data_IF_506885779518
#
_entry.id   IF_506885779518
#
_cell.length_a   1.000
_cell.length_b   1.000
_cell.length_c   1.000
_cell.angle_alpha   90.00
_cell.angle_beta   90.00
_cell.angle_gamma   90.00
#
_symmetry.space_group_name_H-M   'P 1'
#
loop_
_entity.id
_entity.type
_entity.pdbx_description
1 polymer ?
#
# COMPACT_ATOMS: atom_id res chain seq x y z
N UNK A 1 12.40 18.26 -13.04
CA UNK A 1 11.23 18.00 -12.48
C UNK A 1 11.37 18.32 -11.19
N UNK A 2 9.98 18.80 -10.73
CA UNK A 2 10.03 19.40 -9.50
C UNK A 2 9.28 17.99 -8.02
N UNK A 3 9.78 18.21 -7.12
CA UNK A 3 9.12 17.33 -6.05
C UNK A 3 9.58 18.17 -5.13
N UNK A 4 8.89 17.76 -3.71
CA UNK A 4 8.32 18.74 -2.26
C UNK A 4 8.07 17.41 -1.67
N UNK A 5 9.32 17.54 -0.74
CA UNK A 5 9.19 16.54 0.52
C UNK A 5 10.09 15.08 0.32
N UNK A 6 9.81 14.45 0.58
CA UNK A 6 9.92 12.60 0.71
C UNK A 6 9.26 12.30 -0.58
N UNK A 7 9.56 11.84 -1.95
CA UNK A 7 9.25 10.54 -2.48
C UNK A 7 8.63 9.30 -2.17
N UNK A 8 7.64 8.96 -1.94
CA UNK A 8 6.85 7.46 -1.13
C UNK A 8 6.63 6.64 -2.71
N UNK A 9 7.44 5.97 -3.07
CA UNK A 9 7.23 4.89 -3.94
C UNK A 9 6.53 3.41 -3.73
N UNK A 10 6.42 2.58 -4.10
CA UNK A 10 6.63 0.95 -4.10
C UNK A 10 8.02 0.54 -4.65
N UNK A 11 8.61 0.02 -3.87
CA UNK A 11 9.90 -0.60 -3.73
C UNK A 11 9.79 -0.99 -6.16
N UNK A 12 8.97 -1.61 -6.45
CA UNK A 12 9.19 -2.00 -8.10
C UNK A 12 8.48 -1.27 -8.58
N UNK A 13 7.94 0.23 -8.44
CA UNK A 13 8.44 1.44 -9.20
C UNK A 13 9.63 2.22 -8.94
N UNK A 14 10.61 2.18 -8.80
CA UNK A 14 11.59 2.52 -8.55
C UNK A 14 12.33 2.97 -10.08
N UNK A 15 11.97 2.08 -10.88
CA UNK A 15 12.83 2.61 -12.09
C UNK A 15 11.45 2.93 -13.47
N UNK A 16 10.02 3.55 -12.82
CA UNK A 16 9.23 4.08 -13.60
C UNK A 16 9.35 5.52 -13.48
N UNK A 17 9.00 6.23 -14.32
CA UNK A 17 8.84 7.71 -14.55
C UNK A 17 8.21 8.08 -13.42
N UNK A 18 8.93 8.45 -12.37
CA UNK A 18 8.22 9.22 -11.05
C UNK A 18 7.28 10.92 -11.54
N UNK A 19 5.95 11.21 -11.57
CA UNK A 19 5.77 12.09 -11.51
C UNK A 19 4.70 13.14 -10.84
N UNK A 20 5.38 13.73 -9.96
CA UNK A 20 4.53 14.61 -8.88
C UNK A 20 3.16 15.42 -9.43
N UNK A 21 1.59 15.01 -8.74
CA UNK A 21 0.58 15.32 -9.17
C UNK A 21 0.13 15.78 -8.14
N UNK A 22 0.53 15.69 -7.01
CA UNK A 22 -0.38 16.17 -5.37
C UNK A 22 1.30 16.23 -4.59
N UNK A 23 0.85 17.05 -3.68
CA UNK A 23 1.95 17.06 -2.18
C UNK A 23 0.79 16.30 -0.93
N UNK A 24 1.69 15.37 -0.13
CA UNK A 24 1.05 15.31 1.02
C UNK A 24 -0.29 14.17 0.99
N UNK A 25 -0.67 13.98 1.42
CA UNK A 25 -1.78 13.00 1.95
C UNK A 25 -3.41 13.47 2.09
N UNK A 26 -3.98 13.78 1.09
CA UNK A 26 -5.68 14.49 1.65
C UNK A 26 -6.22 13.77 2.35
N UNK A 27 -6.18 12.79 3.10
CA UNK A 27 -6.68 11.99 4.58
C UNK A 27 -6.02 12.24 5.25
N UNK A 28 -4.54 11.71 5.57
CA UNK A 28 -3.87 11.95 6.83
C UNK A 28 -4.31 12.01 8.15
N UNK A 29 -4.81 11.30 8.33
CA UNK A 29 -5.92 10.98 9.58
C UNK A 29 -5.38 9.88 10.80
N UNK A 30 -4.58 8.45 9.47
CA UNK A 30 -4.43 7.81 9.78
C UNK A 30 -3.01 7.66 11.27
N UNK A 31 -3.60 7.25 12.45
CA UNK A 31 -2.76 6.98 13.42
C UNK A 31 -1.96 6.71 13.18
N UNK A 32 -0.99 5.59 12.35
CA UNK A 32 -0.07 4.87 12.49
C UNK A 32 0.84 5.77 11.47
N UNK A 33 0.51 6.40 10.37
CA UNK A 33 1.28 7.21 9.88
C UNK A 33 1.75 8.21 10.00
N UNK A 34 3.05 8.68 9.98
CA UNK A 34 3.52 10.17 10.39
C UNK A 34 4.75 10.76 8.77
N UNK A 35 4.08 10.02 7.30
CA UNK A 35 4.59 10.27 6.30
C UNK A 35 4.67 12.07 5.59
N UNK A 36 3.15 12.25 6.35
CA UNK A 36 2.83 13.76 5.46
C UNK A 36 2.41 14.73 7.21
N UNK A 37 2.72 14.33 7.97
CA UNK A 37 2.96 15.16 9.14
C UNK A 37 2.77 16.62 8.42
N UNK A 38 4.15 17.12 8.24
CA UNK A 38 4.70 18.20 7.83
C UNK A 38 4.58 18.39 6.12
N UNK A 39 3.55 18.06 5.47
CA UNK A 39 3.34 18.51 4.09
C UNK A 39 2.01 18.42 4.06
N UNK A 40 1.65 19.68 3.34
CA UNK A 40 -0.09 20.11 3.16
C UNK A 40 -0.40 19.22 2.03
N UNK A 41 -1.02 19.16 2.37
CA UNK A 41 -1.71 18.22 1.11
C UNK A 41 -2.26 19.30 -0.32
N UNK A 42 -1.37 19.00 -1.79
CA UNK A 42 -1.63 20.26 -2.54
C UNK A 42 -2.00 19.22 -3.94
N UNK A 43 -2.49 20.38 -4.76
CA UNK A 43 -2.72 19.54 -6.42
C UNK A 43 -1.29 20.26 -6.71
N UNK A 44 -0.67 19.54 -7.76
CA UNK A 44 -0.04 20.21 -8.82
C UNK A 44 -0.36 21.05 -9.68
N UNK A 45 0.26 22.36 -9.83
CA UNK A 45 -0.48 23.14 -11.15
C UNK A 45 -0.36 21.93 -12.52
N UNK A 46 -1.21 22.50 -13.38
CA UNK A 46 -0.97 21.78 -14.63
C UNK A 46 0.11 22.51 -15.64
N UNK A 47 0.88 24.00 -15.45
CA UNK A 47 2.14 23.63 -15.96
C UNK A 47 2.91 23.07 -15.45
N UNK A 48 3.20 22.79 -13.49
CA UNK A 48 4.44 22.53 -13.40
C UNK A 48 4.30 20.75 -14.00
N UNK A 49 3.45 20.14 -13.71
CA UNK A 49 2.76 18.79 -14.43
C UNK A 49 3.71 19.11 -16.19
N UNK A 50 3.32 19.78 -17.34
CA UNK A 50 3.36 20.25 -18.11
C UNK A 50 5.20 20.37 -18.26
N UNK A 51 5.40 20.80 -17.60
CA UNK A 51 6.83 21.66 -17.30
C UNK A 51 7.28 19.99 -16.94
N UNK A 52 7.30 19.11 -15.90
CA UNK A 52 8.02 17.85 -15.91
C UNK A 52 8.04 16.89 -16.78
N UNK A 53 6.95 16.60 -17.72
CA UNK A 53 6.73 15.55 -18.83
C UNK A 53 7.40 16.06 -19.65
N UNK A 54 7.55 17.73 -19.65
CA UNK A 54 9.10 17.88 -21.16
C UNK A 54 10.26 17.81 -20.93
N UNK A 55 10.51 17.89 -19.28
CA UNK A 55 11.76 17.81 -18.93
C UNK A 55 12.41 15.93 -19.20
N UNK A 56 11.32 15.18 -18.65
CA UNK A 56 11.45 14.33 -18.22
C UNK A 56 11.64 13.38 -20.07
N UNK A 57 10.68 14.33 -20.94
CA UNK A 57 11.01 13.29 -22.16
C UNK A 57 12.00 13.43 -23.14
N UNK A 58 13.22 14.46 -22.26
CA UNK A 58 13.98 15.02 -22.71
C UNK A 58 15.48 13.81 -21.76
N UNK A 59 15.02 13.51 -20.81
CA UNK A 59 16.26 13.29 -19.93
C UNK A 59 15.75 11.67 -19.63
N UNK A 60 14.26 11.40 -19.07
CA UNK A 60 13.94 9.68 -18.56
C UNK A 60 14.65 8.68 -19.29
N UNK A 61 15.62 7.97 -18.80
CA UNK A 61 16.20 6.63 -19.17
C UNK A 61 16.06 5.37 -18.49
N UNK A 62 14.75 5.40 -17.98
CA UNK A 62 14.47 4.24 -16.83
C UNK A 62 14.09 3.24 -17.81
N UNK A 63 14.27 2.19 -17.59
CA UNK A 63 13.71 0.36 -18.33
C UNK A 63 12.40 -0.09 -18.44
N UNK A 64 11.89 0.76 -17.29
CA UNK A 64 10.47 0.50 -17.21
C UNK A 64 9.07 1.09 -18.19
N UNK A 65 8.60 0.81 -18.62
CA UNK A 65 7.73 1.80 -19.77
C UNK A 65 6.84 1.87 -19.29
N UNK A 66 6.42 3.11 -18.33
CA UNK A 66 5.57 3.14 -17.25
C UNK A 66 5.75 4.69 -16.63
N UNK A 67 4.72 5.30 -15.61
CA UNK A 67 4.71 6.08 -15.16
C UNK A 67 3.95 5.77 -13.76
N UNK A 68 4.11 6.41 -12.57
CA UNK A 68 3.45 6.08 -11.11
C UNK A 68 3.61 7.95 -10.92
N UNK A 69 2.37 8.24 -10.95
CA UNK A 69 1.87 8.92 -9.96
C UNK A 69 2.33 9.39 -8.32
N UNK A 70 3.01 9.83 -7.96
CA UNK A 70 3.50 10.23 -6.70
C UNK A 70 2.97 10.95 -5.65
N UNK A 71 3.46 10.05 -4.54
CA UNK A 71 2.79 10.58 -3.20
C UNK A 71 1.61 10.03 -3.03
N UNK A 72 1.09 10.51 -1.55
CA UNK A 72 0.14 9.51 -0.73
C UNK A 72 -1.12 9.20 -1.25
N UNK A 73 -1.39 10.34 -2.20
CA UNK A 73 -3.14 10.00 -2.75
C UNK A 73 -3.47 10.62 -3.95
N UNK A 74 -2.61 10.64 -5.02
CA UNK A 74 -2.20 10.93 -6.40
C UNK A 74 -3.98 10.64 -6.72
N UNK A 75 -4.13 9.25 -7.02
CA UNK A 75 -5.68 8.78 -7.16
C UNK A 75 -6.84 9.64 -6.40
N UNK A 76 -6.59 10.77 -5.25
CA UNK A 76 -7.51 12.01 -4.87
C UNK A 76 -8.16 12.88 -5.73
N UNK A 77 -7.55 13.17 -6.95
CA UNK A 77 -7.79 13.76 -8.04
C UNK A 77 -8.80 13.91 -8.83
N UNK A 78 -9.82 14.54 -9.31
CA UNK A 78 -10.70 14.48 -9.91
C UNK A 78 -10.57 13.05 -11.02
N UNK A 79 -11.63 12.28 -12.01
CA UNK A 79 -11.53 11.93 -12.98
C UNK A 79 -10.75 12.51 -14.29
N UNK A 80 -11.80 14.25 -14.53
CA UNK A 80 -11.29 14.84 -15.22
C UNK A 80 -9.59 15.38 -15.48
N UNK A 81 -9.44 15.32 -13.87
CA UNK A 81 -8.00 15.84 -13.77
C UNK A 81 -6.96 14.79 -13.92
N UNK A 82 -7.40 13.56 -13.87
CA UNK A 82 -6.47 11.96 -13.94
C UNK A 82 -6.75 12.11 -15.34
N UNK A 83 -7.78 11.95 -16.13
CA UNK A 83 -7.80 11.87 -17.65
C UNK A 83 -6.86 12.89 -18.32
N UNK A 84 -6.75 14.41 -17.87
CA UNK A 84 -6.05 15.25 -18.89
C UNK A 84 -4.08 14.97 -18.25
N UNK A 85 -3.83 14.53 -16.99
CA UNK A 85 -2.45 14.15 -16.80
C UNK A 85 -2.22 12.79 -18.00
N UNK A 86 -3.28 11.99 -18.00
CA UNK A 86 -2.76 10.76 -18.34
C UNK A 86 -2.57 11.00 -19.69
N UNK A 87 -3.84 11.74 -20.42
CA UNK A 87 -3.69 11.99 -21.92
C UNK A 87 -1.95 12.76 -22.15
N UNK A 88 -1.96 13.82 -21.57
CA UNK A 88 -0.25 14.06 -21.45
C UNK A 88 0.93 13.44 -21.31
N UNK A 89 0.66 12.45 -20.67
CA UNK A 89 1.89 11.04 -20.14
C UNK A 89 1.97 10.14 -21.45
N UNK A 90 0.65 9.88 -22.08
CA UNK A 90 0.36 8.67 -23.29
C UNK A 90 1.22 9.62 -24.43
N UNK A 91 1.10 11.40 -24.43
CA UNK A 91 1.15 11.95 -25.81
C UNK A 91 2.64 11.84 -25.70
N UNK A 92 3.49 11.98 -24.74
CA UNK A 92 4.88 12.54 -24.68
C UNK A 92 5.38 11.28 -24.78
N UNK A 93 5.11 9.73 -23.97
CA UNK A 93 5.56 8.84 -24.10
C UNK A 93 4.34 7.46 -24.56
N UNK A 94 4.31 7.22 -26.12
CA UNK A 94 2.78 6.60 -26.32
C UNK A 94 3.21 5.02 -25.99
N UNK A 95 4.73 4.80 -25.57
CA UNK A 95 4.97 3.07 -25.50
C UNK A 95 4.78 2.69 -24.04
N UNK A 96 4.27 3.51 -22.80
CA UNK A 96 3.95 3.30 -22.20
C UNK A 96 2.66 2.22 -21.94
N UNK A 97 3.28 1.06 -20.69
CA UNK A 97 2.27 0.48 -20.99
C UNK A 97 0.74 0.99 -20.08
N UNK A 98 1.45 1.45 -18.72
CA UNK A 98 0.66 1.80 -18.11
C UNK A 98 0.73 2.66 -16.92
N UNK A 99 -0.03 3.55 -15.85
CA UNK A 99 0.61 4.73 -15.53
C UNK A 99 -0.09 4.16 -14.03
N UNK A 100 0.34 4.07 -12.83
CA UNK A 100 0.35 3.79 -11.35
C UNK A 100 0.15 4.82 -10.57
N UNK A 101 -0.40 4.48 -9.52
CA UNK A 101 -0.52 5.20 -8.70
C UNK A 101 -0.71 4.84 -6.60
N UNK A 102 -0.81 5.43 -6.10
CA UNK A 102 -1.75 5.22 -4.89
C UNK A 102 -2.76 5.97 -4.45
N UNK A 103 -4.06 5.05 -3.99
CA UNK A 103 -5.42 5.27 -3.95
C UNK A 103 -5.48 4.69 -2.53
N UNK A 104 -6.74 5.38 -1.72
CA UNK A 104 -7.21 5.15 -0.39
C UNK A 104 -9.09 4.72 -0.96
N UNK A 105 -9.83 3.70 -0.46
CA UNK A 105 -10.84 3.64 -0.71
C UNK A 105 -12.03 5.02 -1.49
N UNK A 106 -11.68 5.90 -0.15
CA UNK A 106 -12.29 6.92 -0.55
C UNK A 106 -11.90 7.48 -1.79
N UNK A 107 -10.76 7.56 -2.71
CA UNK A 107 -10.85 8.24 -3.27
C UNK A 107 -11.26 7.34 -5.05
N UNK A 108 -11.50 6.11 -4.63
CA UNK A 108 -12.01 4.95 -5.49
C UNK A 108 -13.55 5.17 -5.26
N UNK A 109 -13.95 5.55 -4.46
CA UNK A 109 -15.69 5.54 -3.92
C UNK A 109 -16.32 6.70 -4.72
N UNK A 110 -15.37 8.11 -5.18
CA UNK A 110 -15.66 9.40 -5.39
C UNK A 110 -15.64 9.27 -6.82
N UNK A 111 -15.38 8.42 -7.54
CA UNK A 111 -15.11 7.91 -9.06
C UNK A 111 -16.31 7.06 -9.29
N UNK A 112 -17.02 7.78 -10.64
CA UNK A 112 -18.23 6.27 -11.21
C UNK A 112 -17.60 5.30 -11.93
N UNK A 113 -18.23 4.30 -11.68
CA UNK A 113 -17.90 3.33 -12.44
C UNK A 113 -17.51 3.71 -14.15
N UNK A 114 -18.07 4.71 -15.07
CA UNK A 114 -17.94 5.28 -15.98
C UNK A 114 -16.19 5.81 -16.32
N UNK A 115 -16.26 6.82 -15.40
CA UNK A 115 -15.07 7.66 -14.87
C UNK A 115 -13.58 6.62 -14.90
N UNK A 116 -13.72 5.34 -14.23
CA UNK A 116 -12.40 4.05 -14.27
C UNK A 116 -12.48 3.56 -15.19
N UNK A 117 -13.74 3.62 -15.75
CA UNK A 117 -13.23 2.85 -17.61
C UNK A 117 -12.65 3.62 -18.35
N UNK A 118 -13.22 4.41 -17.78
CA UNK A 118 -12.40 5.49 -18.82
C UNK A 118 -10.78 5.73 -18.49
N UNK A 119 -10.55 5.98 -17.44
CA UNK A 119 -9.43 6.35 -16.81
C UNK A 119 -8.63 4.59 -17.20
N UNK A 120 -9.11 4.17 -16.83
CA UNK A 120 -8.34 2.33 -17.34
C UNK A 120 -8.30 2.53 -19.13
N UNK A 121 -8.90 3.04 -20.30
CA UNK A 121 -8.77 3.19 -21.27
C UNK A 121 -7.60 4.01 -21.88
N UNK A 122 -6.95 5.02 -20.92
CA UNK A 122 -5.84 5.55 -20.47
C UNK A 122 -4.63 5.34 -20.14
N UNK A 123 -4.71 4.37 -19.95
CA UNK A 123 -3.66 3.38 -19.20
C UNK A 123 -3.64 3.38 -17.83
N UNK A 124 -4.36 4.27 -16.75
CA UNK A 124 -3.99 4.48 -16.01
C UNK A 124 -4.72 2.94 -15.05
N UNK A 125 -4.01 2.35 -14.48
CA UNK A 125 -3.66 0.45 -14.08
C UNK A 125 -2.47 0.51 -13.24
N UNK A 126 -3.51 -0.74 -12.04
CA UNK A 126 -2.04 -1.29 -11.09
C UNK A 126 -1.80 -0.21 -9.91
N UNK A 127 -3.51 0.24 -9.32
CA UNK A 127 -3.78 1.00 -8.65
C UNK A 127 -3.42 0.06 -7.17
N UNK A 128 -2.18 0.86 -6.47
CA UNK A 128 -2.11 0.47 -4.94
C UNK A 128 -2.88 1.32 -3.78
N UNK A 129 -3.34 -0.15 -2.98
CA UNK A 129 -4.64 0.79 -2.28
C UNK A 129 -4.29 0.39 -0.81
N UNK A 130 -4.04 0.94 -0.01
CA UNK A 130 -3.66 1.44 1.68
C UNK A 130 -4.98 0.69 2.03
N UNK A 131 -5.24 -0.71 2.32
CA UNK A 131 -6.90 -1.10 3.02
C UNK A 131 -6.29 -1.43 4.56
N UNK A 132 -4.92 -2.27 4.68
CA UNK A 132 -4.69 -2.26 6.01
C UNK A 132 -5.03 -3.62 6.65
N UNK A 133 -6.24 -3.58 6.54
CA UNK A 133 -6.96 -4.55 7.23
C UNK A 133 -8.85 -4.66 7.20
N UNK A 134 -9.10 -5.61 6.85
CA UNK A 134 -10.66 -6.23 6.81
C UNK A 134 -11.37 -6.44 7.78
N UNK A 135 -10.95 -5.58 8.55
CA UNK A 135 -12.32 -5.67 10.44
C UNK A 135 -12.59 -3.96 10.86
N UNK A 136 -13.49 -3.79 10.63
CA UNK A 136 -14.21 -2.74 11.03
C UNK A 136 -13.70 -1.93 12.33
N UNK A 137 -13.40 -2.41 13.39
CA UNK A 137 -12.97 -2.00 14.10
C UNK A 137 -11.95 -1.54 14.80
N UNK A 138 -10.96 -2.19 13.56
CA UNK A 138 -9.29 -2.28 13.27
C UNK A 138 -9.19 -0.93 12.75
N UNK A 139 -10.28 -0.64 11.23
CA UNK A 139 -10.51 0.33 10.41
C UNK A 139 -10.97 1.51 11.11
N UNK A 140 -11.72 1.48 12.04
CA UNK A 140 -11.73 2.11 12.76
C UNK A 140 -10.74 3.07 13.52
N UNK A 141 -10.33 2.32 14.21
CA UNK A 141 -8.88 3.00 14.91
C UNK A 141 -7.80 2.98 14.36
N UNK A 142 -7.63 2.69 13.10
CA UNK A 142 -6.41 3.05 12.58
C UNK A 142 -6.82 4.58 11.99
N UNK A 143 -8.50 4.75 11.69
CA UNK A 143 -8.86 6.33 11.58
C UNK A 143 -8.95 6.16 9.62
N UNK A 144 -9.17 5.06 9.28
CA UNK A 144 -8.95 4.93 7.93
C UNK A 144 -10.28 5.86 7.39
N UNK A 145 -11.36 5.33 7.95
CA UNK A 145 -12.37 6.66 7.52
C UNK A 145 -13.58 5.42 6.71
N UNK A 146 -13.64 4.39 6.70
CA UNK A 146 -14.43 3.82 5.40
C UNK A 146 -14.49 1.93 6.74
N UNK A 147 -16.07 1.11 6.14
CA UNK A 147 -15.76 -0.14 6.66
C UNK A 147 -15.27 -0.95 5.78
N UNK A 148 -14.97 -2.55 6.18
CA UNK A 148 -14.50 -3.40 5.23
C UNK A 148 -15.54 -3.68 3.89
N UNK A 149 -16.77 -3.62 4.38
CA UNK A 149 -17.84 -3.94 3.28
C UNK A 149 -17.83 -2.86 2.39
N UNK A 150 -17.63 -1.13 2.84
CA UNK A 150 -17.28 0.04 1.79
C UNK A 150 -16.36 -0.08 0.73
N UNK A 151 -14.92 -0.62 1.55
CA UNK A 151 -13.64 -1.07 0.70
C UNK A 151 -14.20 -1.95 -0.06
N UNK A 152 -14.72 -3.46 0.02
CA UNK A 152 -15.34 -4.56 -0.49
C UNK A 152 -16.23 -3.91 -1.88
N UNK A 153 -16.79 -3.17 -1.61
CA UNK A 153 -18.22 -2.41 -2.64
C UNK A 153 -16.96 -1.56 -3.96
N UNK A 154 -15.52 -1.03 -3.39
CA UNK A 154 -15.10 -0.12 -3.98
C UNK A 154 -13.54 -0.99 -4.79
N UNK A 155 -13.43 -1.90 -4.23
CA UNK A 155 -12.40 -2.95 -4.85
C UNK A 155 -13.34 -3.61 -6.04
N UNK A 156 -14.29 -4.06 -5.85
CA UNK A 156 -14.90 -4.90 -6.77
C UNK A 156 -15.59 -4.36 -8.07
N UNK A 157 -15.82 -2.36 -7.72
CA UNK A 157 -15.84 -1.67 -9.01
C UNK A 157 -14.68 -1.34 -9.48
N UNK A 158 -13.67 -1.48 -9.06
CA UNK A 158 -12.29 -1.49 -9.75
C UNK A 158 -12.35 -2.49 -10.51
N UNK A 159 -12.22 -3.63 -10.38
CA UNK A 159 -12.44 -5.40 -10.98
C UNK A 159 -13.57 -5.07 -12.33
N UNK A 160 -14.58 -4.62 -12.00
CA UNK A 160 -15.58 -4.39 -12.74
C UNK A 160 -15.48 -3.32 -14.05
N UNK A 161 -14.40 -2.29 -13.53
CA UNK A 161 -13.91 -1.45 -14.59
C UNK A 161 -12.70 -1.88 -15.42
N UNK A 162 -12.32 -3.02 -15.49
CA UNK A 162 -11.12 -3.80 -15.79
C UNK A 162 -9.65 -3.46 -15.36
N UNK A 163 -9.86 -2.56 -14.04
CA UNK A 163 -8.57 -2.16 -13.68
C UNK A 163 -8.03 -3.14 -12.46
N UNK A 164 -6.43 -3.22 -12.75
CA UNK A 164 -5.83 -4.30 -11.73
C UNK A 164 -5.06 -3.46 -10.52
N UNK A 165 -5.32 -4.09 -9.42
CA UNK A 165 -4.63 -3.13 -8.33
C UNK A 165 -4.44 -4.03 -7.44
N UNK A 166 -3.40 -4.01 -6.61
CA UNK A 166 -2.80 -4.32 -5.66
C UNK A 166 -3.29 -3.95 -3.78
N UNK A 167 -2.96 -4.71 -3.20
CA UNK A 167 -3.49 -4.09 -1.77
C UNK A 167 -2.25 -4.04 -0.50
N UNK A 168 -2.40 -3.34 -0.12
CA UNK A 168 -1.89 -2.95 1.07
C UNK A 168 -2.38 -3.77 2.55
N UNK A 169 -1.97 -4.44 3.11
CA UNK A 169 -2.18 -5.32 4.69
C UNK A 169 -1.06 -4.63 5.71
N UNK A 170 -1.38 -4.44 6.85
CA UNK A 170 -0.77 -4.29 8.47
C UNK A 170 -0.71 -5.62 9.27
N UNK A 171 0.50 -6.63 8.93
CA UNK A 171 0.62 -7.18 10.52
C UNK A 171 1.00 -6.72 11.28
N UNK A 172 -0.20 -7.04 12.20
CA UNK A 172 0.11 -6.39 13.94
C UNK A 172 -1.28 -5.28 13.67
N UNK A 173 -1.84 -5.11 13.28
CA UNK A 173 -2.87 -3.71 12.41
C UNK A 173 -3.98 -3.69 13.65
N UNK A 174 -4.21 -5.57 14.44
CA UNK A 174 -5.25 -5.10 15.91
C UNK A 174 -4.48 -5.15 16.89
N UNK A 175 -3.57 -5.53 17.00
CA UNK A 175 -2.38 -5.51 18.09
C UNK A 175 -3.32 -6.94 19.35
N UNK A 176 -2.63 -6.72 20.69
CA UNK A 176 -3.20 -7.49 21.77
C UNK A 176 -3.01 -8.68 21.58
N UNK A 177 -2.49 -9.17 20.46
CA UNK A 177 -2.62 -10.70 20.71
C UNK A 177 -3.43 -11.65 20.10
N UNK A 178 -4.48 -10.19 18.67
CA UNK A 178 -5.48 -10.21 18.28
C UNK A 178 -5.67 -11.21 16.86
N UNK A 179 -4.31 -11.58 16.57
CA UNK A 179 -3.86 -12.02 15.13
C UNK A 179 -4.66 -13.38 13.98
N UNK A 180 -5.19 -14.12 14.80
CA UNK A 180 -6.08 -14.69 13.87
C UNK A 180 -6.99 -14.29 13.26
N UNK A 181 -8.37 -13.80 14.18
CA UNK A 181 -8.98 -12.73 13.45
C UNK A 181 -8.23 -12.29 12.24
N UNK A 182 -7.55 -11.11 12.25
CA UNK A 182 -6.52 -10.23 11.56
C UNK A 182 -6.31 -11.38 10.20
N UNK A 183 -5.53 -12.04 10.19
CA UNK A 183 -5.40 -13.28 9.39
C UNK A 183 -6.58 -13.42 8.43
N UNK A 184 -7.45 -13.84 8.84
CA UNK A 184 -8.78 -14.81 8.52
C UNK A 184 -9.39 -13.68 7.74
N UNK A 185 -9.86 -12.39 8.15
CA UNK A 185 -10.76 -11.67 7.26
C UNK A 185 -9.74 -10.81 6.21
N UNK A 186 -8.30 -10.73 6.66
CA UNK A 186 -7.75 -9.87 5.34
C UNK A 186 -7.42 -11.20 4.38
N UNK A 187 -7.54 -12.52 4.60
CA UNK A 187 -6.67 -13.71 3.56
C UNK A 187 -8.65 -13.60 2.50
N UNK A 188 -9.97 -13.29 3.42
CA UNK A 188 -10.92 -13.64 2.85
C UNK A 188 -11.49 -12.68 1.92
N UNK A 189 -11.07 -11.22 2.36
CA UNK A 189 -11.47 -10.00 1.62
C UNK A 189 -10.22 -10.19 0.23
N UNK A 190 -8.85 -10.53 0.57
CA UNK A 190 -8.07 -10.99 -0.91
C UNK A 190 -8.43 -11.87 -1.58
N UNK A 191 -8.90 -13.45 -1.27
CA UNK A 191 -10.07 -14.36 -1.67
C UNK A 191 -11.03 -14.07 -2.83
N UNK A 192 -11.88 -12.94 -1.77
CA UNK A 192 -13.11 -12.36 -2.75
C UNK A 192 -12.66 -11.75 -3.74
N UNK A 193 -11.75 -10.42 -3.79
CA UNK A 193 -11.33 -9.30 -4.72
C UNK A 193 -10.58 -10.10 -5.63
N UNK A 194 -9.53 -11.21 -5.45
CA UNK A 194 -8.53 -11.21 -6.45
C UNK A 194 -7.27 -10.26 -7.15
N UNK A 195 -7.09 -9.58 -5.77
CA UNK A 195 -5.85 -8.42 -6.65
C UNK A 195 -4.66 -9.32 -7.17
N UNK A 196 -4.18 -8.45 -8.29
CA UNK A 196 -2.65 -8.97 -9.07
C UNK A 196 -1.70 -8.99 -7.88
N UNK A 197 -1.35 -8.00 -7.05
CA UNK A 197 -0.76 -8.06 -5.92
C UNK A 197 -0.98 -7.98 -4.63
N UNK A 198 -0.19 -8.43 -3.80
CA UNK A 198 -0.48 -8.38 -1.90
C UNK A 198 0.62 -8.03 -1.39
N UNK A 199 0.76 -6.68 -0.76
CA UNK A 199 1.51 -5.96 -0.33
C UNK A 199 1.56 -6.23 1.13
N UNK A 200 2.50 -6.59 2.11
CA UNK A 200 2.34 -6.48 3.38
C UNK A 200 3.96 -6.00 4.37
N UNK A 201 3.37 -5.51 4.86
CA UNK A 201 4.28 -4.58 6.18
C UNK A 201 3.69 -4.84 7.71
N UNK A 202 4.97 -4.96 8.66
CA UNK A 202 4.74 -4.95 9.93
C UNK A 202 4.26 -3.69 10.38
N UNK A 203 3.16 -3.31 11.28
CA UNK A 203 2.55 -1.65 11.50
C UNK A 203 3.76 -1.75 12.70
N UNK A 204 4.46 -0.59 12.89
CA UNK A 204 4.95 0.11 13.53
C UNK A 204 4.61 1.75 14.07
N UNK A 205 4.91 1.71 15.87
CA UNK A 205 4.96 3.45 15.87
C UNK A 205 5.70 4.05 15.73
N UNK A 206 5.55 4.79 14.73
CA UNK A 206 6.76 5.91 14.37
C UNK A 206 6.52 7.11 15.57
N UNK A 207 7.94 7.25 15.73
CA UNK A 207 7.95 8.60 16.80
C UNK A 207 7.00 9.73 16.17
N UNK A 208 6.35 10.43 16.79
CA UNK A 208 5.10 11.52 16.81
C UNK A 208 4.10 11.04 15.78
N UNK A 209 3.38 9.94 15.55
CA UNK A 209 2.90 9.10 14.80
C UNK A 209 1.49 9.09 15.95
N UNK A 210 -0.04 9.32 16.40
CA UNK A 210 -0.58 8.92 17.17
C UNK A 210 -0.53 7.74 17.32
N UNK A 211 -0.63 6.76 17.00
CA UNK A 211 -0.40 5.12 18.11
C UNK A 211 0.47 5.35 18.84
N UNK A 212 1.80 6.11 19.01
CA UNK A 212 2.24 5.86 20.00
C UNK A 212 1.79 6.57 21.52
N UNK A 213 0.77 7.55 21.54
CA UNK A 213 0.37 7.96 22.18
C UNK A 213 -0.82 7.22 22.72
N UNK A 214 -1.96 6.82 21.88
CA UNK A 214 -2.65 5.49 21.96
C UNK A 214 -1.99 4.19 22.78
N UNK A 215 -0.95 3.77 22.22
CA UNK A 215 0.17 2.71 23.18
C UNK A 215 0.73 3.28 24.57
N UNK A 216 1.23 4.65 25.02
CA UNK A 216 1.40 5.28 25.99
C UNK A 216 0.44 5.28 26.90
N UNK A 217 -0.70 5.66 26.32
CA UNK A 217 -2.67 5.30 27.06
C UNK A 217 -3.07 3.76 27.95
N UNK A 218 -1.93 3.17 26.55
CA UNK A 218 -2.77 1.89 26.70
C UNK A 218 -3.93 1.19 26.43
N UNK A 219 -4.09 1.54 25.24
CA UNK A 219 -5.29 1.61 24.50
C UNK A 219 -5.02 0.68 23.09
N UNK A 220 -4.00 0.84 23.15
CA UNK A 220 -3.11 -0.09 21.98
C UNK A 220 -2.00 -0.86 22.10
N UNK A 221 -1.57 -2.24 22.02
CA UNK A 221 -0.27 -2.64 22.75
C UNK A 221 0.10 -3.67 21.30
N UNK A 222 1.65 -3.43 21.27
CA UNK A 222 1.97 -3.97 19.44
C UNK A 222 2.49 -5.69 20.01
N UNK A 223 2.40 -6.73 19.11
CA UNK A 223 2.21 -7.76 18.66
C UNK A 223 3.52 -8.31 19.45
N UNK A 224 4.04 -9.29 19.54
CA UNK A 224 5.47 -9.43 19.94
C UNK A 224 5.42 -10.08 18.15
N UNK A 225 6.97 -10.34 18.08
CA UNK A 225 7.68 -11.58 16.85
C UNK A 225 6.76 -12.64 16.52
N UNK A 226 6.85 -13.18 17.64
CA UNK A 226 5.89 -14.42 17.16
C UNK A 226 4.98 -14.17 17.01
N UNK A 227 3.70 -13.49 17.39
CA UNK A 227 2.49 -13.41 16.93
C UNK A 227 2.29 -12.32 15.51
N UNK A 228 3.32 -11.77 15.61
CA UNK A 228 3.36 -11.39 13.91
C UNK A 228 3.53 -12.04 12.84
N UNK A 229 4.37 -12.93 13.14
CA UNK A 229 4.77 -14.38 12.21
C UNK A 229 3.94 -15.57 12.16
N UNK A 230 2.99 -15.60 13.11
CA UNK A 230 2.18 -16.80 13.54
C UNK A 230 0.73 -15.86 12.80
N UNK A 231 0.45 -14.24 12.55
CA UNK A 231 -0.55 -13.19 11.72
C UNK A 231 0.11 -13.78 10.03
N UNK A 232 1.38 -13.84 9.88
CA UNK A 232 1.77 -14.07 8.21
C UNK A 232 1.29 -15.34 7.62
N UNK A 233 1.77 -16.43 8.88
CA UNK A 233 1.99 -17.95 8.64
C UNK A 233 0.04 -18.11 8.23
N UNK A 234 -1.12 -17.45 9.35
CA UNK A 234 -2.34 -17.58 8.72
C UNK A 234 -2.65 -17.34 7.54
N UNK A 235 -1.68 -15.88 7.46
CA UNK A 235 -2.46 -15.10 6.36
C UNK A 235 -1.99 -15.65 5.22
N UNK A 236 -0.58 -15.88 4.90
CA UNK A 236 -0.34 -17.23 3.79
C UNK A 236 -1.32 -18.11 3.34
N UNK A 237 -1.45 -18.96 4.84
CA UNK A 237 -2.51 -20.12 4.33
C UNK A 237 -3.75 -20.22 4.00
N UNK A 238 -4.04 -19.16 4.72
CA UNK A 238 -5.79 -18.68 4.24
C UNK A 238 -5.59 -17.78 2.55
N UNK A 239 -5.09 -17.98 2.21
CA UNK A 239 -4.91 -17.27 0.41
C UNK A 239 -4.96 -17.91 -0.16
N UNK A 240 -6.23 -18.25 -1.10
CA UNK A 240 -6.86 -19.17 -2.34
C UNK A 240 -6.50 -18.69 -3.51
N UNK A 241 -6.77 -17.24 -3.58
CA UNK A 241 -6.41 -16.46 -4.82
C UNK A 241 -4.87 -16.52 -5.51
N UNK A 242 -5.36 -16.48 -6.87
CA UNK A 242 -3.54 -16.07 -7.13
C UNK A 242 -3.56 -15.03 -7.23
N UNK A 243 -2.43 -14.45 -6.81
CA UNK A 243 -1.67 -13.04 -6.60
C UNK A 243 -0.17 -13.17 -6.32
N UNK A 244 0.57 -12.09 -6.85
CA UNK A 244 1.67 -11.78 -5.88
C UNK A 244 1.57 -10.82 -4.54
N UNK A 245 2.63 -11.96 -4.27
CA UNK A 245 3.07 -11.65 -2.74
C UNK A 245 4.09 -11.05 -1.95
N UNK A 246 4.36 -10.21 -1.95
CA UNK A 246 5.15 -8.87 -1.37
C UNK A 246 5.54 -8.24 0.28
N UNK A 247 5.83 -9.60 0.64
CA UNK A 247 6.46 -8.86 2.05
C UNK A 247 8.00 -8.97 2.37
N UNK A 248 8.28 -7.90 1.45
CA UNK A 248 9.73 -7.78 1.28
C UNK A 248 9.55 -6.50 2.12
N UNK A 249 9.03 -5.95 2.71
CA UNK A 249 8.64 -4.39 3.49
C UNK A 249 9.69 -4.90 4.82
N UNK A 250 10.86 -3.81 4.83
CA UNK A 250 12.08 -3.59 5.68
C UNK A 250 11.66 -4.35 7.40
N UNK A 251 10.15 -3.42 7.43
CA UNK A 251 9.24 -3.66 8.84
C UNK A 251 9.02 -5.15 8.70
N UNK A 252 9.07 -5.77 8.11
CA UNK A 252 8.98 -7.73 8.39
C UNK A 252 10.63 -8.34 8.65
N UNK A 253 10.23 -9.20 9.48
CA UNK A 253 11.92 -9.74 10.35
C UNK A 253 11.98 -10.93 8.96
N UNK A 254 11.08 -11.40 8.53
CA UNK A 254 11.05 -12.47 7.32
C UNK A 254 11.18 -11.85 5.50
N UNK A 255 11.71 -11.32 5.12
CA UNK A 255 11.78 -11.00 3.38
C UNK A 255 10.94 -12.45 2.93
N UNK A 256 9.58 -12.51 2.47
CA UNK A 256 9.35 -12.84 1.63
C UNK A 256 8.64 -12.16 0.37
N UNK A 257 8.81 -13.05 -0.58
CA UNK A 257 8.46 -12.98 -2.18
C UNK A 257 7.57 -14.45 -2.51
N UNK A 258 6.39 -14.18 -3.88
CA UNK A 258 6.13 -15.54 -4.34
C UNK A 258 4.97 -15.04 -5.08
N UNK A 259 4.66 -16.53 -5.94
CA UNK A 259 3.19 -15.97 -6.10
C UNK A 259 2.43 -17.34 -5.41
N UNK A 260 1.08 -16.61 -4.84
CA UNK A 260 0.21 -17.40 -4.02
C UNK A 260 -1.11 -18.14 -5.22
N UNK A 261 -1.22 -19.17 -4.70
CA UNK A 261 -0.87 -19.99 -3.65
C UNK A 261 0.38 -20.76 -3.82
N UNK A 262 0.83 -21.16 -5.02
CA UNK A 262 1.47 -21.87 -5.51
C UNK A 262 2.98 -22.01 -4.49
N UNK A 263 3.77 -20.74 -3.86
CA UNK A 263 4.86 -20.63 -3.55
C UNK A 263 4.83 -20.77 -1.63
N UNK A 264 3.29 -21.13 -1.28
CA UNK A 264 2.85 -20.79 0.02
C UNK A 264 3.71 -21.55 0.76
N UNK A 265 4.26 -23.34 0.53
CA UNK A 265 5.08 -23.53 1.35
C UNK A 265 6.83 -23.38 1.54
N UNK A 266 7.23 -23.23 0.40
CA UNK A 266 8.46 -22.28 0.61
C UNK A 266 8.36 -21.00 1.31
N UNK A 267 7.36 -20.56 1.55
CA UNK A 267 6.99 -19.34 2.04
C UNK A 267 7.54 -19.72 3.86
N UNK A 268 6.00 -20.43 4.10
CA UNK A 268 6.06 -20.93 5.43
C UNK A 268 7.55 -21.57 6.13
N UNK A 269 8.17 -22.33 5.33
CA UNK A 269 9.24 -23.02 5.49
C UNK A 269 10.78 -21.93 5.67
N UNK A 270 10.58 -21.06 4.92
CA UNK A 270 11.22 -19.70 5.63
C UNK A 270 10.69 -19.41 7.00
N UNK A 271 9.73 -18.72 7.30
CA UNK A 271 9.63 -18.42 8.53
C UNK A 271 9.62 -19.32 9.90
N UNK A 272 9.65 -20.60 9.49
CA UNK A 272 9.78 -21.84 10.01
C UNK A 272 11.16 -21.70 10.49
N UNK A 273 12.27 -21.67 9.62
CA UNK A 273 13.48 -21.88 9.63
C UNK A 273 13.98 -20.73 10.58
N UNK A 274 13.45 -19.45 10.45
CA UNK A 274 13.96 -18.15 10.84
C UNK A 274 13.21 -18.27 12.59
N UNK A 275 12.27 -19.00 12.64
CA UNK A 275 12.20 -19.26 14.43
C UNK A 275 12.49 -20.44 14.73
N UNK A 276 13.33 -21.62 13.92
CA UNK A 276 14.09 -22.56 15.21
C UNK A 276 15.52 -21.88 15.18
N UNK A 277 15.58 -20.62 14.34
CA UNK A 277 16.87 -20.29 14.37
C UNK A 277 17.24 -19.12 15.39
N UNK A 278 15.87 -17.92 15.67
CA UNK A 278 15.98 -16.93 16.80
C UNK A 278 15.50 -17.48 18.45
N UNK A 279 16.79 -17.06 18.77
CA UNK A 279 15.86 -16.67 20.63
C UNK A 279 14.90 -16.58 21.29
N UNK A 280 14.15 -17.44 21.74
CA UNK A 280 13.08 -17.40 22.22
C UNK A 280 12.92 -16.22 22.74
N UNK A 281 13.45 -15.76 23.47
CA UNK A 281 13.90 -14.22 24.20
C UNK A 281 13.47 -12.73 22.96
N UNK A 282 14.09 -13.08 21.65
CA UNK A 282 13.66 -11.96 20.25
C UNK A 282 12.20 -12.76 20.07
N UNK A 283 11.73 -13.68 19.97
CA UNK A 283 10.40 -14.27 19.28
C UNK A 283 9.31 -13.17 20.50
N UNK A 284 9.46 -13.45 21.40
CA UNK A 284 8.63 -13.12 22.91
C UNK A 284 8.34 -11.76 22.69
N UNK A 285 9.37 -11.00 22.25
CA UNK A 285 9.65 -9.58 22.60
C UNK A 285 8.61 -8.39 21.71
N UNK A 286 8.06 -7.78 21.50
CA UNK A 286 7.84 -6.76 20.42
C UNK A 286 9.40 -6.08 19.78
N UNK A 287 9.24 -6.14 18.88
CA UNK A 287 10.36 -5.48 17.43
C UNK A 287 10.54 -4.40 18.18
N UNK A 288 12.34 -3.99 17.75
CA UNK A 288 12.58 -2.67 18.27
C UNK A 288 12.44 -2.06 16.40
N UNK A 289 12.56 -0.67 16.74
CA UNK A 289 12.02 -0.10 15.31
C UNK A 289 14.13 0.50 15.05
N UNK A 290 14.26 0.14 13.69
CA UNK A 290 15.68 1.09 13.10
C UNK A 290 15.21 2.28 12.24
N UNK A 291 16.08 2.72 11.01
CA UNK A 291 16.04 3.90 10.45
C UNK A 291 14.73 3.18 9.13
N UNK A 292 14.09 3.95 8.55
CA UNK A 292 13.30 3.75 8.04
C UNK A 292 12.26 2.58 8.10
N UNK A 293 11.78 2.71 9.71
CA UNK A 293 10.86 1.78 9.40
C UNK A 293 11.60 0.00 9.66
N UNK A 294 12.93 -0.27 9.49
CA UNK A 294 13.16 -1.39 9.53
C UNK A 294 13.25 -1.99 10.65
N UNK A 295 12.91 -3.11 10.93
CA UNK A 295 12.45 -4.03 12.10
C UNK A 295 14.21 -4.42 12.92
N UNK A 296 14.21 -4.15 13.91
CA UNK A 296 15.24 -4.73 14.75
C UNK A 296 15.15 -5.41 15.46
N UNK A 297 15.73 -7.00 15.23
CA UNK A 297 15.56 -8.28 16.34
C UNK A 297 16.34 -8.40 17.19
#
# INVERSE_FOLDING_TARGET
MHYEGITWRPPFEAESLLLQVTTGCSHNKCVFCSMYSDVPYRVSPMEEIDADIREAKANFRGKNRRAFLENGDAFSLSADRLKAVAEKINAAFPDFEYISAYASVKNIKDKSLRDLKELRSLKINKINIGVESALDDVLAFLGKGYTAEEAFVQLEKLGEAGMEFGLNFMLGAEGGGNFRRSAAANAEMINRVSPYMVFVGTLHAEEGCALCDEIARGRFRENTLRQLLDEEKQLLSGISAETAFFGTHPSNAVPLFGALPSDVGVMLDKISAFEDSAPASVLDSVPGKGEEGAIIL
#
